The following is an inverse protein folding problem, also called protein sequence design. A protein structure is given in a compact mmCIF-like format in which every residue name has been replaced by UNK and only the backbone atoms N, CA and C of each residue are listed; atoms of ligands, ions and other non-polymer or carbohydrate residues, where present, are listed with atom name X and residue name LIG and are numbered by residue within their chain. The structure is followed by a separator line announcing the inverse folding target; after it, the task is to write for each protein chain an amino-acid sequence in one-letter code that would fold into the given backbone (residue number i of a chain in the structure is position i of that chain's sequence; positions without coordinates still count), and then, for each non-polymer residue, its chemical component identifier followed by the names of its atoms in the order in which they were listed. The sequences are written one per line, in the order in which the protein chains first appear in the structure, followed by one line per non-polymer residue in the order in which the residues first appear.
data_IF_253162342701
#
_entry.id   IF_253162342701
#
_cell.length_a   1.000
_cell.length_b   1.000
_cell.length_c   1.000
_cell.angle_alpha   90.00
_cell.angle_beta   90.00
_cell.angle_gamma   90.00
#
_symmetry.space_group_name_H-M   'P 1'
#
loop_
_entity.id
_entity.type
_entity.pdbx_description
1 polymer ?
#
# COMPACT_ATOMS: atom_id res chain seq x y z
N UNK A 1 21.25 -1.38 16.61
CA UNK A 1 19.24 -0.92 16.72
C UNK A 1 19.47 -0.12 18.35
N UNK A 2 20.43 0.10 18.97
CA UNK A 2 20.73 0.71 20.15
C UNK A 2 20.89 2.04 19.77
N UNK A 3 21.89 2.26 18.72
CA UNK A 3 22.50 3.87 18.27
C UNK A 3 21.08 4.93 17.73
N UNK A 4 20.35 4.07 16.95
CA UNK A 4 19.12 5.04 16.88
C UNK A 4 18.39 5.60 17.78
N UNK A 5 18.09 4.70 19.11
CA UNK A 5 17.30 5.16 20.07
C UNK A 5 18.23 6.19 20.81
N UNK A 6 19.19 6.05 20.77
CA UNK A 6 20.41 7.15 21.81
C UNK A 6 20.58 8.22 20.79
N UNK A 7 20.40 8.64 19.51
CA UNK A 7 20.37 9.40 18.97
C UNK A 7 19.07 10.26 19.06
N UNK A 8 17.92 9.77 19.06
CA UNK A 8 16.50 10.04 18.97
C UNK A 8 16.63 10.52 20.31
N UNK A 9 16.72 10.45 21.47
CA UNK A 9 16.67 10.68 22.96
C UNK A 9 17.75 11.85 22.58
N UNK A 10 19.14 11.89 22.00
CA UNK A 10 19.68 12.87 22.10
C UNK A 10 18.93 14.56 21.80
N UNK A 11 18.20 14.12 20.49
CA UNK A 11 17.69 14.85 19.71
C UNK A 11 16.34 15.92 20.33
N UNK A 12 15.49 14.92 20.90
CA UNK A 12 14.40 15.36 21.79
C UNK A 12 14.74 15.69 23.00
N UNK A 13 15.77 15.51 23.46
CA UNK A 13 16.51 16.72 24.77
C UNK A 13 16.90 17.90 23.93
N UNK A 14 17.39 18.12 23.16
CA UNK A 14 17.71 19.07 22.81
C UNK A 14 16.24 20.34 22.09
N UNK A 15 15.34 19.55 21.60
CA UNK A 15 14.16 20.52 20.92
C UNK A 15 13.50 20.48 22.43
N UNK A 16 12.54 22.21 22.45
CA UNK A 16 11.52 22.49 23.22
C UNK A 16 10.27 21.33 23.66
N UNK A 17 10.08 22.03 24.57
CA UNK A 17 8.48 21.11 24.63
C UNK A 17 7.45 21.50 23.97
N UNK A 18 7.32 22.35 23.21
CA UNK A 18 6.43 22.83 22.04
C UNK A 18 6.84 21.97 20.54
N UNK A 19 8.25 22.16 20.27
CA UNK A 19 8.25 21.35 19.45
C UNK A 19 8.12 19.76 19.41
N UNK A 20 8.49 19.32 20.76
CA UNK A 20 8.30 18.16 21.25
C UNK A 20 6.54 17.81 21.49
N UNK A 21 6.23 18.35 21.74
CA UNK A 21 4.46 18.63 21.61
C UNK A 21 3.72 18.60 20.18
N UNK A 22 4.28 19.50 19.32
CA UNK A 22 3.78 19.81 17.38
C UNK A 22 4.51 17.98 16.82
N UNK A 23 5.19 17.60 16.94
CA UNK A 23 5.70 16.15 16.70
C UNK A 23 4.88 15.44 16.89
N UNK A 24 4.69 15.20 18.70
CA UNK A 24 3.36 14.11 19.03
C UNK A 24 2.11 14.13 18.62
N UNK A 25 1.90 15.29 18.44
CA UNK A 25 0.49 15.49 17.75
C UNK A 25 0.36 15.54 16.15
N UNK A 26 1.24 15.70 15.50
CA UNK A 26 1.54 15.42 14.29
C UNK A 26 0.86 14.15 13.78
N UNK A 27 1.77 12.83 14.53
CA UNK A 27 1.41 11.42 14.73
C UNK A 27 1.98 10.59 13.68
N UNK A 28 3.37 11.41 13.04
CA UNK A 28 4.29 10.52 12.43
C UNK A 28 5.30 10.06 12.69
N UNK A 29 5.26 9.63 14.59
CA UNK A 29 6.42 9.64 15.03
C UNK A 29 6.29 8.11 14.42
N UNK A 30 7.83 7.22 14.76
CA UNK A 30 7.78 5.55 14.52
C UNK A 30 7.86 5.38 16.29
N UNK A 31 7.42 3.88 16.29
CA UNK A 31 7.36 3.19 17.70
C UNK A 31 8.79 3.18 18.39
N UNK A 32 9.38 3.19 17.88
CA UNK A 32 11.09 3.87 18.80
C UNK A 32 11.11 5.43 19.21
N UNK A 33 10.14 6.12 18.72
CA UNK A 33 10.53 7.33 18.50
C UNK A 33 9.26 7.65 19.76
N UNK A 34 8.30 7.25 19.70
CA UNK A 34 7.16 7.43 20.75
C UNK A 34 7.64 7.27 22.00
N UNK A 35 8.40 5.79 22.23
CA UNK A 35 9.02 5.63 23.60
C UNK A 35 9.45 6.39 24.00
N UNK A 36 10.56 7.22 22.90
CA UNK A 36 11.70 8.34 23.60
C UNK A 36 10.63 9.46 24.22
N UNK A 37 9.86 9.84 23.33
CA UNK A 37 9.21 11.04 23.91
C UNK A 37 8.19 11.06 24.91
N UNK A 38 7.48 9.46 25.17
CA UNK A 38 6.85 9.36 26.32
C UNK A 38 8.09 9.55 27.63
N UNK A 39 9.24 8.98 27.31
CA UNK A 39 10.27 9.16 28.61
C UNK A 39 10.76 10.46 28.64
N UNK A 40 10.88 11.67 27.58
CA UNK A 40 10.73 13.24 27.62
C UNK A 40 9.86 13.68 28.20
N UNK A 41 8.75 13.56 27.70
CA UNK A 41 7.70 13.95 28.07
C UNK A 41 7.45 13.65 29.98
N UNK A 42 7.61 12.65 30.11
CA UNK A 42 7.60 12.11 31.68
C UNK A 42 8.61 12.63 32.31
N UNK A 43 9.93 13.17 32.05
CA UNK A 43 10.90 13.80 32.84
C UNK A 43 10.99 15.22 32.89
N UNK A 44 9.85 15.76 31.71
CA UNK A 44 10.01 17.22 31.75
C UNK A 44 8.53 17.42 32.31
N UNK A 45 7.99 16.60 32.96
CA UNK A 45 6.70 16.76 34.03
C UNK A 45 5.42 16.74 33.59
N UNK A 46 5.83 16.90 31.63
CA UNK A 46 3.90 17.24 30.67
C UNK A 46 3.74 15.97 30.50
N UNK A 47 1.93 16.47 30.79
CA UNK A 47 1.59 14.90 30.56
C UNK A 47 1.13 15.12 28.70
N UNK A 48 1.78 14.88 27.77
CA UNK A 48 1.14 14.91 26.32
C UNK A 48 -0.18 13.80 26.58
N UNK A 49 -1.37 14.58 25.02
CA UNK A 49 -2.27 13.93 24.92
C UNK A 49 -2.10 12.54 24.12
N UNK A 50 -3.30 11.75 24.69
CA UNK A 50 -3.10 10.31 23.72
C UNK A 50 -2.31 10.12 22.29
N UNK A 51 -1.27 9.88 22.25
CA UNK A 51 -0.43 9.79 21.23
C UNK A 51 -1.71 9.15 20.03
N UNK A 52 -2.18 9.46 18.89
CA UNK A 52 -3.23 8.96 17.33
C UNK A 52 -2.02 8.63 16.26
N UNK A 53 -1.46 7.50 16.16
CA UNK A 53 -0.68 7.85 14.92
C UNK A 53 -1.56 7.87 13.44
N UNK A 54 -0.76 8.83 12.87
CA UNK A 54 -1.55 9.29 11.61
C UNK A 54 -0.67 8.12 10.72
N UNK A 55 -2.16 7.71 10.21
CA UNK A 55 -1.96 6.45 8.87
C UNK A 55 -1.29 7.46 8.34
N UNK A 56 0.07 7.26 7.69
CA UNK A 56 0.48 7.92 6.26
C UNK A 56 0.32 6.68 5.23
N UNK A 57 -0.74 6.97 4.61
CA UNK A 57 -0.83 5.84 2.94
C UNK A 57 0.41 5.82 2.71
N UNK A 58 0.66 4.42 3.15
CA UNK A 58 1.94 4.23 3.13
C UNK A 58 1.91 3.67 1.24
N UNK A 59 2.61 4.22 0.83
CA UNK A 59 2.72 3.38 -0.66
C UNK A 59 2.56 2.13 -0.75
N UNK A 60 2.23 1.37 -1.47
CA UNK A 60 2.33 -0.37 -1.01
C UNK A 60 3.51 -1.10 -1.52
N UNK A 61 4.80 -0.60 -0.97
CA UNK A 61 5.97 -1.20 -1.10
C UNK A 61 6.59 -1.57 0.12
N UNK A 62 5.62 -1.33 0.89
CA UNK A 62 6.39 -2.37 2.59
C UNK A 62 5.05 -2.75 2.91
N UNK A 63 4.92 -4.27 2.47
CA UNK A 63 4.53 -5.40 3.06
C UNK A 63 5.66 -6.22 3.07
N UNK A 64 5.98 -6.33 4.02
CA UNK A 64 7.46 -7.42 4.27
C UNK A 64 7.81 -8.01 2.97
N UNK A 65 8.86 -8.46 2.02
CA UNK A 65 8.69 -9.31 0.81
C UNK A 65 7.97 -9.98 0.49
N UNK A 66 6.57 -9.78 0.60
CA UNK A 66 5.64 -11.02 -0.02
C UNK A 66 5.81 -11.71 -1.21
N UNK A 67 5.99 -12.58 -1.26
CA UNK A 67 6.01 -13.18 -2.38
C UNK A 67 5.45 -12.90 -3.42
N UNK A 68 5.43 -11.91 -4.40
CA UNK A 68 4.73 -11.93 -5.48
C UNK A 68 4.21 -13.02 -6.40
N UNK A 69 3.38 -12.98 -6.82
CA UNK A 69 2.66 -14.06 -7.70
C UNK A 69 2.03 -13.90 -8.98
N UNK A 70 2.17 -13.76 -10.04
CA UNK A 70 1.57 -13.59 -11.08
C UNK A 70 0.21 -14.02 -11.61
N UNK A 71 -0.79 -13.19 -11.74
CA UNK A 71 -1.74 -13.93 -11.83
C UNK A 71 -2.64 -13.92 -13.44
N UNK A 72 -2.01 -12.70 -14.20
CA UNK A 72 -2.55 -13.09 -15.47
C UNK A 72 -1.04 -12.29 -15.87
N UNK A 73 -1.26 -11.36 -17.69
CA UNK A 73 -0.75 -10.60 -18.03
C UNK A 73 -1.65 -10.58 -19.49
N UNK A 74 -1.66 -9.64 -19.88
CA UNK A 74 -2.42 -8.58 -21.23
C UNK A 74 -1.45 -7.84 -21.93
N UNK A 75 -1.68 -8.01 -23.04
CA UNK A 75 -1.06 -6.50 -23.90
C UNK A 75 -1.99 -5.31 -23.71
N UNK A 76 -3.30 -5.79 -23.58
CA UNK A 76 -4.85 -4.24 -22.96
C UNK A 76 -4.45 -3.92 -21.92
N UNK A 77 -3.67 -2.99 -21.54
CA UNK A 77 -3.87 -2.36 -20.03
C UNK A 77 -4.92 -2.32 -19.37
N UNK A 78 -5.87 -2.15 -20.22
CA UNK A 78 -7.53 -1.70 -19.42
C UNK A 78 -7.93 -2.71 -18.99
N UNK A 79 -7.64 -3.88 -19.79
CA UNK A 79 -7.99 -5.31 -18.84
C UNK A 79 -7.40 -5.68 -17.77
N UNK A 80 -6.45 -5.16 -17.73
CA UNK A 80 -5.68 -5.30 -15.92
C UNK A 80 -6.54 -4.41 -15.01
N UNK A 81 -6.99 -3.31 -15.86
CA UNK A 81 -6.59 -2.34 -14.55
C UNK A 81 -8.70 -2.52 -14.47
N UNK A 82 -9.40 -3.09 -15.03
CA UNK A 82 -10.81 -4.04 -14.45
C UNK A 82 -10.57 -4.56 -13.73
N UNK A 83 -9.64 -5.57 -14.44
CA UNK A 83 -9.31 -7.14 -13.18
C UNK A 83 -8.85 -6.49 -11.81
N UNK A 84 -7.82 -5.64 -12.05
CA UNK A 84 -7.49 -4.91 -10.76
C UNK A 84 -8.35 -4.10 -9.76
N UNK A 85 -9.24 -3.41 -10.21
CA UNK A 85 -10.33 -3.01 -9.73
C UNK A 85 -11.32 -3.89 -9.28
N UNK A 86 -11.71 -5.40 -9.49
CA UNK A 86 -12.14 -5.99 -8.80
C UNK A 86 -11.79 -6.74 -7.53
N UNK A 87 -10.39 -6.74 -8.08
CA UNK A 87 -9.75 -7.74 -6.46
C UNK A 87 -9.49 -6.50 -5.53
N UNK A 88 -9.47 -5.82 -5.97
CA UNK A 88 -8.81 -4.13 -4.69
C UNK A 88 -10.30 -4.24 -4.39
N UNK A 89 -11.50 -4.50 -4.86
CA UNK A 89 -12.74 -4.17 -4.21
C UNK A 89 -13.44 -5.67 -3.23
N UNK A 90 -12.25 -6.59 -2.98
CA UNK A 90 -12.36 -7.90 -2.73
C UNK A 90 -11.20 -7.67 -1.89
N UNK A 91 -10.53 -7.11 -1.58
CA UNK A 91 -9.46 -6.38 -0.42
C UNK A 91 -8.27 -6.91 -0.59
N UNK A 92 -8.12 -7.53 -1.77
CA UNK A 92 -6.71 -8.56 -2.61
C UNK A 92 -5.74 -6.98 -2.81
N UNK A 93 -4.86 -6.69 -2.32
CA UNK A 93 -3.56 -6.52 -2.94
C UNK A 93 -2.70 -6.17 -4.29
N UNK A 94 -2.72 -5.73 -5.18
CA UNK A 94 -1.97 -6.05 -6.30
C UNK A 94 -0.99 -5.04 -6.68
N UNK A 95 0.10 -5.45 -7.79
CA UNK A 95 0.79 -4.30 -8.23
C UNK A 95 1.06 -4.93 -10.02
N UNK A 96 0.76 -3.80 -11.13
CA UNK A 96 0.90 -3.86 -12.24
C UNK A 96 2.15 -3.43 -12.15
N UNK A 97 2.89 -4.81 -13.19
CA UNK A 97 4.38 -4.59 -13.93
C UNK A 97 4.52 -4.26 -15.21
N UNK A 98 4.96 -3.23 -15.67
CA UNK A 98 5.25 -2.65 -17.09
C UNK A 98 4.09 -2.10 -17.42
N UNK A 99 2.88 -1.47 -16.74
CA UNK A 99 1.96 -0.35 -17.09
C UNK A 99 2.31 0.43 -17.67
N UNK A 100 3.36 1.34 -17.47
CA UNK A 100 4.00 2.54 -18.39
C UNK A 100 4.25 1.90 -19.80
N UNK A 101 5.45 0.70 -19.52
CA UNK A 101 5.86 0.69 -20.87
C UNK A 101 4.60 0.01 -21.59
N UNK A 102 3.90 -0.53 -21.47
CA UNK A 102 2.35 -0.91 -22.44
C UNK A 102 1.64 0.77 -22.71
N UNK A 103 1.97 1.48 -21.99
CA UNK A 103 1.08 2.83 -22.46
C UNK A 103 2.12 3.59 -23.57
N UNK A 104 3.26 3.10 -23.44
CA UNK A 104 4.38 3.93 -24.66
C UNK A 104 3.79 3.60 -26.26
N UNK A 105 2.59 2.53 -26.23
CA UNK A 105 2.31 2.54 -27.36
C UNK A 105 2.29 0.73 -27.49
N UNK A 106 2.16 0.27 -28.70
CA UNK A 106 2.08 -1.16 -28.90
C UNK A 106 3.06 -2.06 -29.14
N UNK A 107 4.08 -0.93 -30.06
CA UNK A 107 5.50 -2.08 -30.08
C UNK A 107 6.42 -2.46 -28.92
N UNK A 108 6.57 -1.02 -28.27
CA UNK A 108 7.17 -0.99 -26.47
C UNK A 108 6.50 -2.58 -25.48
N UNK A 109 4.85 -2.22 -26.02
CA UNK A 109 4.11 -3.31 -25.32
C UNK A 109 4.45 -4.98 -25.83
N UNK A 110 5.15 -4.79 -27.11
CA UNK A 110 5.05 -6.34 -27.54
C UNK A 110 6.54 -6.74 -27.25
N UNK A 111 7.30 -5.99 -27.16
CA UNK A 111 9.04 -5.82 -26.80
C UNK A 111 9.36 -6.44 -25.33
N UNK A 112 7.81 -5.65 -24.58
CA UNK A 112 8.03 -6.17 -22.89
C UNK A 112 7.19 -7.28 -22.76
N UNK A 113 6.39 -8.30 -23.57
CA UNK A 113 5.92 -8.72 -23.40
C UNK A 113 3.96 -8.87 -22.53
N UNK A 114 4.30 -7.51 -22.75
CA UNK A 114 2.69 -7.08 -22.05
C UNK A 114 2.91 -6.35 -20.71
N UNK A 115 1.62 -6.00 -19.88
CA UNK A 115 2.12 -5.49 -18.60
C UNK A 115 1.22 -7.12 -17.64
N UNK A 116 1.83 -6.96 -16.38
CA UNK A 116 1.92 -8.33 -15.91
C UNK A 116 0.84 -8.13 -14.26
N UNK A 117 -0.40 -8.62 -13.82
CA UNK A 117 -0.55 -8.04 -12.56
C UNK A 117 0.15 -9.37 -11.77
N UNK A 118 -0.03 -9.04 -10.97
CA UNK A 118 1.05 -9.50 -9.20
C UNK A 118 0.23 -9.76 -8.47
N UNK A 119 -0.06 -10.88 -7.46
CA UNK A 119 -0.76 -10.51 -6.03
C UNK A 119 0.43 -11.18 -5.21
N UNK A 120 0.56 -10.99 -3.65
CA UNK A 120 1.04 -11.76 -2.71
C UNK A 120 0.54 -13.30 -2.77
N UNK A 121 1.45 -14.45 -2.70
CA UNK A 121 1.13 -15.71 -2.79
C UNK A 121 0.34 -15.70 -1.88
N UNK A 122 -0.10 -15.49 -1.13
CA UNK A 122 -1.29 -15.96 -0.10
C UNK A 122 -2.71 -15.45 -0.25
N UNK A 123 -2.60 -14.34 -1.45
CA UNK A 123 -3.47 -14.39 -2.37
C UNK A 123 -4.34 -15.21 -3.67
N UNK A 124 -2.79 -15.79 -4.24
CA UNK A 124 -2.36 -16.06 -5.74
C UNK A 124 -3.68 -16.95 -5.73
N UNK A 125 -4.51 -18.00 -5.20
CA UNK A 125 -5.20 -18.79 -5.23
C UNK A 125 -6.99 -17.79 -5.86
N UNK A 126 -7.03 -17.08 -5.00
CA UNK A 126 -8.52 -16.48 -4.98
C UNK A 126 -8.11 -16.05 -6.20
N UNK A 127 -7.16 -14.81 -6.70
CA UNK A 127 -7.40 -14.00 -7.24
C UNK A 127 -7.54 -14.44 -8.63
N UNK A 128 -6.62 -15.77 -9.16
CA UNK A 128 -6.59 -16.72 -10.09
C UNK A 128 -8.12 -17.32 -10.53
N UNK A 129 -8.59 -17.61 -9.46
CA UNK A 129 -10.38 -17.91 -9.87
C UNK A 129 -11.01 -16.52 -10.17
N UNK A 130 -11.02 -15.53 -9.68
CA UNK A 130 -11.52 -14.09 -9.98
C UNK A 130 -11.54 -13.67 -11.44
N UNK A 131 -10.41 -14.07 -11.56
CA UNK A 131 -9.63 -13.76 -13.05
C UNK A 131 -10.01 -14.40 -14.06
N UNK A 132 -10.32 -16.00 -13.66
CA UNK A 132 -11.05 -16.60 -14.55
C UNK A 132 -12.46 -16.68 -15.07
N UNK A 133 -13.20 -16.17 -13.68
CA UNK A 133 -14.59 -15.82 -13.81
C UNK A 133 -14.70 -14.40 -14.30
N UNK A 134 -14.11 -13.65 -14.58
CA UNK A 134 -13.93 -11.98 -15.37
C UNK A 134 -13.72 -12.79 -16.46
N UNK A 135 -12.64 -13.31 -17.17
CA UNK A 135 -12.38 -14.00 -18.59
C UNK A 135 -13.65 -14.77 -19.00
N UNK A 136 -14.49 -15.66 -18.15
CA UNK A 136 -15.54 -16.09 -18.42
C UNK A 136 -17.04 -15.57 -19.00
N UNK A 137 -16.65 -14.07 -18.73
CA UNK A 137 -18.11 -13.24 -18.66
C UNK A 137 -18.93 -13.40 -17.97
N UNK A 138 -18.81 -14.58 -16.73
CA UNK A 138 -19.19 -14.16 -15.60
C UNK A 138 -20.28 -13.20 -15.16
N UNK A 139 -19.62 -12.01 -15.36
CA UNK A 139 -20.18 -10.87 -15.07
C UNK A 139 -20.68 -10.21 -15.97
N UNK A 140 -20.77 -10.74 -17.35
CA UNK A 140 -21.66 -10.03 -18.23
C UNK A 140 -23.07 -9.53 -18.20
N UNK A 141 -22.95 -8.31 -18.28
CA UNK A 141 -24.79 -7.47 -18.38
C UNK A 141 -25.34 -8.52 -19.03
N UNK A 142 -26.81 -9.06 -18.97
CA UNK A 142 -27.88 -9.31 -19.67
C UNK A 142 -27.88 -8.11 -20.26
N UNK A 143 -27.96 -8.39 -22.07
CA UNK A 143 -28.80 -7.13 -22.97
C UNK A 143 -29.94 -7.96 -22.14
N UNK A 144 -30.87 -6.69 -21.34
CA UNK A 144 -32.64 -6.97 -21.22
C UNK A 144 -33.41 -6.31 -20.02
N UNK A 145 -32.05 -6.21 -19.27
CA UNK A 145 -33.08 -5.38 -17.93
C UNK A 145 -33.68 -3.66 -17.62
N UNK A 146 -33.54 -3.26 -19.06
CA UNK A 146 -33.77 -1.88 -19.68
C UNK A 146 -34.87 -1.67 -20.34
N UNK A 147 -36.16 -2.14 -19.88
CA UNK A 147 -37.17 -1.31 -20.47
C UNK A 147 -38.66 -1.75 -20.32
N UNK A 148 -39.21 -1.46 -18.75
CA UNK A 148 -40.87 -1.59 -18.61
C UNK A 148 -40.97 -0.06 -17.58
#
# INVERSE_FOLDING_TARGET
MEDARAGLSQSFREMSEEELMERWCAGFLTDVAVEVARTEFSRRGVQPPAYVARQVDRPAGEAGAAELVEVTRSQVLEELEVLGARLKSEGIPLVIVNANTNRMGPQFANAAGGARLLVPSQFAKYAKEIAALVKAGAFALRDGDDLR
#
